data_IF_082082088044
#
_entry.id   IF_082082088044
#
_cell.length_a   1.000
_cell.length_b   1.000
_cell.length_c   1.000
_cell.angle_alpha   90.00
_cell.angle_beta   90.00
_cell.angle_gamma   90.00
#
_symmetry.space_group_name_H-M   'P 1'
#
loop_
_entity.id
_entity.type
_entity.pdbx_description
1 polymer ?
#
# COMPACT_ATOMS: atom_id res chain seq x y z
N UNK A 1 -18.23 20.68 -2.33
CA UNK A 1 -18.51 19.77 -1.28
C UNK A 1 -17.12 18.63 -1.24
N UNK A 2 -16.96 18.81 0.21
CA UNK A 2 -15.39 18.18 0.90
C UNK A 2 -16.14 17.02 1.80
N UNK A 3 -15.33 15.59 1.31
CA UNK A 3 -15.52 14.94 2.10
C UNK A 3 -14.55 14.27 2.82
N UNK A 4 -14.25 13.87 4.06
CA UNK A 4 -13.16 13.44 4.77
C UNK A 4 -13.98 12.08 5.47
N UNK A 5 -12.98 10.91 5.41
CA UNK A 5 -12.97 9.78 5.79
C UNK A 5 -12.20 9.36 6.94
N UNK A 6 -12.16 9.60 8.08
CA UNK A 6 -11.07 8.80 9.19
C UNK A 6 -10.86 7.55 9.34
N UNK A 7 -9.42 6.97 9.19
CA UNK A 7 -9.13 5.18 9.01
C UNK A 7 -8.58 5.20 10.40
N UNK A 8 -8.77 3.90 10.72
CA UNK A 8 -7.68 3.33 11.94
C UNK A 8 -7.92 2.09 11.37
N UNK A 9 -6.77 1.10 11.68
CA UNK A 9 -6.51 -0.10 11.67
C UNK A 9 -7.77 -1.42 11.96
N UNK A 10 -8.57 -0.88 13.14
CA UNK A 10 -9.23 -1.67 13.47
C UNK A 10 -11.01 -1.73 12.84
N UNK A 11 -10.69 -0.57 11.96
CA UNK A 11 -12.48 -0.84 10.40
C UNK A 11 -11.67 -1.55 9.41
N UNK A 12 -10.62 -2.27 9.51
CA UNK A 12 -10.46 -3.23 8.39
C UNK A 12 -10.29 -4.61 8.88
N UNK A 13 -10.94 -5.60 8.02
CA UNK A 13 -10.95 -7.12 8.46
C UNK A 13 -11.19 -7.92 6.94
N UNK A 14 -11.33 -9.05 6.84
CA UNK A 14 -11.09 -9.97 6.13
C UNK A 14 -12.35 -10.09 5.25
N UNK A 15 -13.58 -9.36 5.59
CA UNK A 15 -14.13 -8.77 4.43
C UNK A 15 -14.59 -7.55 4.14
N UNK A 16 -14.32 -7.82 2.65
CA UNK A 16 -14.18 -6.11 1.73
C UNK A 16 -15.35 -5.07 2.34
N UNK A 17 -15.21 -3.91 3.04
CA UNK A 17 -16.41 -3.55 3.19
C UNK A 17 -16.50 -1.80 2.62
N UNK A 18 -17.65 -1.28 2.27
CA UNK A 18 -17.49 0.03 1.71
C UNK A 18 -17.06 1.49 2.37
N UNK A 19 -16.23 1.89 2.27
CA UNK A 19 -15.67 3.28 2.74
C UNK A 19 -16.64 4.72 2.41
N UNK A 20 -16.30 4.82 0.85
CA UNK A 20 -17.43 5.73 0.04
C UNK A 20 -17.64 5.81 -1.05
N UNK A 21 -18.67 6.48 -2.14
CA UNK A 21 -18.70 6.28 -3.46
C UNK A 21 -19.17 7.16 -4.13
N UNK A 22 -18.53 8.12 -4.99
CA UNK A 22 -19.45 8.96 -5.92
C UNK A 22 -19.04 8.79 -7.54
N UNK A 23 -20.52 8.67 -8.45
CA UNK A 23 -20.90 8.44 -9.34
C UNK A 23 -19.64 7.01 -9.78
N UNK A 24 -18.83 6.90 -10.80
CA UNK A 24 -18.09 5.73 -11.29
C UNK A 24 -17.28 5.29 -10.14
N UNK A 25 -16.78 6.29 -9.31
CA UNK A 25 -15.32 6.35 -8.14
C UNK A 25 -15.91 5.52 -6.86
N UNK A 26 -15.24 4.51 -6.51
CA UNK A 26 -15.44 4.07 -5.00
C UNK A 26 -14.45 3.63 -4.24
N UNK A 27 -14.06 3.71 -3.02
CA UNK A 27 -13.65 3.50 -2.22
C UNK A 27 -13.99 2.10 -1.13
N UNK A 28 -13.28 0.96 -0.69
CA UNK A 28 -13.22 0.05 0.13
C UNK A 28 -12.47 -0.60 0.77
N UNK A 29 -12.52 -0.88 2.19
CA UNK A 29 -11.47 -1.29 3.01
C UNK A 29 -11.46 -2.73 3.05
N UNK A 30 -10.46 -3.55 3.52
CA UNK A 30 -10.22 -4.72 3.70
C UNK A 30 -8.82 -5.30 4.37
N UNK A 31 -8.81 -6.03 5.06
CA UNK A 31 -7.21 -6.45 5.52
C UNK A 31 -6.77 -7.97 4.25
N UNK A 32 -5.32 -8.01 3.95
CA UNK A 32 -5.05 -9.05 3.60
C UNK A 32 -4.74 -9.82 4.55
N UNK A 33 -4.94 -11.30 4.23
CA UNK A 33 -4.98 -12.85 4.91
C UNK A 33 -3.76 -12.48 6.03
N UNK A 34 -2.76 -11.87 5.44
CA UNK A 34 -1.15 -11.31 6.35
C UNK A 34 -1.72 -10.27 7.53
N UNK A 35 -2.45 -9.74 7.75
CA UNK A 35 -3.13 -8.89 8.76
C UNK A 35 -2.78 -7.24 8.30
N UNK A 36 -2.41 -7.02 7.02
CA UNK A 36 -2.02 -5.77 6.46
C UNK A 36 -3.49 -5.03 5.62
N UNK A 37 -3.51 -4.07 6.46
CA UNK A 37 -5.23 -3.15 6.35
C UNK A 37 -4.89 -2.65 4.90
N UNK A 38 -5.47 -1.97 3.89
CA UNK A 38 -5.74 -1.97 2.81
C UNK A 38 -6.98 -1.15 2.54
N UNK A 39 -6.83 -0.12 1.87
CA UNK A 39 -7.96 0.81 0.78
C UNK A 39 -7.96 0.42 -0.88
N UNK A 40 -8.93 -0.06 -1.13
CA UNK A 40 -9.40 -0.54 -2.57
C UNK A 40 -10.14 0.97 -2.87
N UNK A 41 -9.17 1.26 -4.37
CA UNK A 41 -9.98 2.42 -4.69
C UNK A 41 -10.14 2.13 -6.33
N UNK A 42 -11.68 2.26 -6.62
CA UNK A 42 -11.73 1.98 -7.95
C UNK A 42 -12.52 3.28 -8.68
N UNK A 43 -12.54 3.05 -10.32
CA UNK A 43 -13.01 3.37 -11.39
C UNK A 43 -13.67 2.65 -12.57
N UNK A 44 -13.89 3.10 -13.16
CA UNK A 44 -14.69 2.72 -14.48
C UNK A 44 -13.53 1.94 -15.36
N UNK A 45 -12.34 2.55 -15.36
CA UNK A 45 -10.89 2.08 -16.07
C UNK A 45 -10.15 1.33 -15.63
N UNK A 46 -10.41 0.88 -14.57
CA UNK A 46 -9.21 0.12 -13.52
C UNK A 46 -9.60 0.34 -11.59
N UNK A 47 -8.60 -0.27 -11.28
CA UNK A 47 -8.61 0.07 -9.81
C UNK A 47 -7.05 0.52 -8.95
N UNK A 48 -6.63 0.75 -8.11
CA UNK A 48 -5.28 0.34 -6.99
C UNK A 48 -6.16 -0.25 -5.33
N UNK A 49 -4.69 -0.60 -5.04
CA UNK A 49 -4.74 -1.36 -3.65
C UNK A 49 -3.85 -0.12 -3.07
N UNK A 50 -4.31 0.48 -1.65
CA UNK A 50 -3.32 1.55 -1.17
C UNK A 50 -3.05 0.59 0.35
N UNK A 51 -2.15 1.17 1.24
CA UNK A 51 -1.55 0.15 1.99
C UNK A 51 -1.74 1.79 3.50
N UNK A 52 -2.64 2.59 3.84
CA UNK A 52 -2.58 3.37 4.57
C UNK A 52 -2.00 3.56 5.78
N UNK A 53 -1.66 2.27 6.32
CA UNK A 53 -1.21 2.15 7.89
C UNK A 53 0.72 1.12 7.17
N UNK A 54 0.94 1.27 5.81
CA UNK A 54 2.56 0.65 5.99
C UNK A 54 2.82 1.24 4.22
N UNK A 55 3.70 2.13 4.74
CA UNK A 55 4.40 3.16 3.96
C UNK A 55 3.76 3.95 2.97
N UNK A 56 2.14 4.06 3.07
CA UNK A 56 1.23 4.99 1.93
C UNK A 56 1.61 4.41 1.03
N UNK A 57 2.06 2.66 0.98
CA UNK A 57 2.46 2.24 -0.79
C UNK A 57 1.15 2.31 -1.86
N UNK A 58 1.15 2.43 -2.80
CA UNK A 58 0.11 1.36 -3.83
C UNK A 58 0.88 0.32 -3.78
N UNK A 59 -0.02 -0.56 -3.43
CA UNK A 59 0.46 -2.01 -3.15
C UNK A 59 0.14 -2.61 -4.62
N UNK A 60 -0.70 -2.61 -5.29
CA UNK A 60 -1.37 -3.09 -6.63
C UNK A 60 -1.79 -1.50 -7.17
N UNK A 61 -2.09 -2.32 -9.07
CA UNK A 61 -2.50 -1.12 -9.89
C UNK A 61 -2.90 -2.03 -10.77
N UNK A 62 -4.60 -1.55 -11.49
CA UNK A 62 -4.82 -2.49 -12.65
C UNK A 62 -5.44 -1.89 -13.53
N UNK A 63 -5.29 -1.24 -14.78
CA UNK A 63 -5.90 -0.26 -15.59
C UNK A 63 -5.78 -0.94 -17.15
N UNK A 64 -7.23 -0.50 -17.64
CA UNK A 64 -7.69 -1.12 -19.06
C UNK A 64 -7.32 -2.94 -19.43
N UNK A 65 -7.21 -3.40 -18.12
CA UNK A 65 -7.10 -5.27 -18.24
C UNK A 65 -5.68 -5.36 -18.12
N UNK A 66 -4.66 -4.34 -17.81
CA UNK A 66 -3.32 -4.79 -17.57
C UNK A 66 -2.92 -4.60 -15.76
N UNK A 67 -1.96 -5.15 -15.86
CA UNK A 67 -1.37 -5.08 -14.09
C UNK A 67 -0.13 -4.51 -14.66
N UNK A 68 -0.16 -3.43 -13.93
CA UNK A 68 0.85 -1.98 -13.95
C UNK A 68 1.99 -2.46 -12.76
N UNK A 69 1.24 -3.75 -11.55
CA UNK A 69 2.38 -3.74 -10.64
C UNK A 69 3.45 -4.45 -10.84
N UNK A 70 4.28 -4.46 -10.29
CA UNK A 70 5.86 -5.28 -9.44
C UNK A 70 5.44 -6.53 -10.05
N UNK A 71 6.37 -7.06 -11.06
CA UNK A 71 6.50 -8.60 -10.83
C UNK A 71 7.23 -9.26 -9.16
N UNK A 72 6.25 -9.64 -8.52
CA UNK A 72 7.46 -10.09 -7.10
C UNK A 72 7.51 -11.41 -6.93
N UNK A 73 7.71 -12.31 -5.61
CA UNK A 73 7.98 -13.52 -5.17
C UNK A 73 6.53 -13.03 -3.68
N UNK A 74 6.19 -11.81 -3.51
CA UNK A 74 5.36 -11.85 -2.39
C UNK A 74 3.94 -11.73 -2.88
N UNK A 75 2.65 -12.54 -2.68
CA UNK A 75 1.45 -12.60 -3.49
C UNK A 75 0.79 -11.24 -2.44
N UNK A 76 0.81 -11.51 -1.29
CA UNK A 76 0.27 -10.05 -0.95
C UNK A 76 1.67 -9.11 -0.03
N UNK A 77 0.94 -8.16 0.51
CA UNK A 77 1.95 -7.35 1.31
C UNK A 77 1.75 -8.44 2.74
N UNK A 78 3.19 -7.65 3.62
CA UNK A 78 3.40 -8.32 5.16
C UNK A 78 3.63 -7.51 5.83
N UNK A 79 2.80 -7.46 7.13
CA UNK A 79 3.33 -6.58 8.60
C UNK A 79 4.52 -6.15 8.94
N UNK A 80 5.77 -5.99 7.63
CA UNK A 80 6.93 -5.69 8.41
C UNK A 80 7.41 -4.18 8.43
N UNK A 81 8.74 -4.21 9.02
CA UNK A 81 9.44 -2.62 8.80
C UNK A 81 10.66 -2.75 7.76
N UNK A 82 10.85 -4.09 7.41
CA UNK A 82 12.13 -4.05 6.63
C UNK A 82 11.88 -4.06 5.41
N UNK A 83 12.31 -3.31 4.37
CA UNK A 83 11.78 -3.08 2.91
C UNK A 83 11.74 -4.34 2.30
N UNK A 84 12.97 -5.60 1.67
CA UNK A 84 12.85 -6.90 1.28
C UNK A 84 12.39 -7.77 1.60
N UNK A 85 11.40 -7.48 2.98
CA UNK A 85 10.55 -8.52 3.36
C UNK A 85 9.24 -8.52 3.00
N UNK A 86 9.16 -7.33 1.89
CA UNK A 86 7.69 -6.89 1.24
C UNK A 86 7.53 -6.13 0.25
N UNK A 87 8.83 -6.38 -0.52
CA UNK A 87 9.30 -5.96 -1.65
C UNK A 87 8.36 -6.39 -3.24
N UNK A 88 7.12 -5.38 -3.46
CA UNK A 88 6.48 -6.26 -4.51
C UNK A 88 5.24 -5.17 -4.90
N UNK A 89 5.43 -3.61 -3.97
CA UNK A 89 4.36 -2.47 -4.59
C UNK A 89 4.57 -1.93 -5.86
N UNK A 90 3.41 -1.19 -6.57
CA UNK A 90 3.49 -0.58 -7.58
C UNK A 90 4.42 0.71 -6.98
N UNK A 91 4.08 1.42 -6.12
CA UNK A 91 4.81 2.96 -5.94
C UNK A 91 5.14 2.59 -3.98
N UNK A 92 6.25 3.24 -4.07
CA UNK A 92 6.75 2.83 -2.72
C UNK A 92 7.69 4.74 -2.15
N UNK A 93 7.48 5.16 -1.02
CA UNK A 93 8.38 6.32 -0.60
C UNK A 93 9.89 5.28 -0.29
N UNK A 94 10.69 6.13 -0.86
CA UNK A 94 12.21 5.86 0.07
C UNK A 94 12.74 7.16 0.99
N UNK A 95 13.03 6.60 1.92
CA UNK A 95 13.06 7.11 3.53
C UNK A 95 13.73 8.91 3.08
N UNK A 96 13.42 9.50 3.66
CA UNK A 96 13.89 11.11 3.94
C UNK A 96 15.18 11.11 4.51
N UNK A 97 15.66 10.45 5.39
CA UNK A 97 17.14 10.23 5.95
C UNK A 97 18.10 9.83 5.89
N UNK A 98 17.59 8.45 4.85
CA UNK A 98 18.39 7.80 4.11
C UNK A 98 17.90 7.43 2.71
N UNK A 99 18.45 6.93 1.64
CA UNK A 99 17.94 6.41 0.45
C UNK A 99 19.18 5.82 -0.30
N UNK A 100 18.57 4.39 -0.41
CA UNK A 100 19.50 3.89 -1.49
C UNK A 100 20.06 3.38 -0.85
N UNK A 101 21.14 1.80 -0.77
CA UNK A 101 21.80 1.39 -0.19
C UNK A 101 22.60 1.95 0.79
N UNK A 102 22.67 1.40 2.06
CA UNK A 102 23.78 1.79 3.30
C UNK A 102 24.98 1.48 2.32
N UNK A 103 26.30 2.46 2.82
CA UNK A 103 27.42 2.05 2.26
C UNK A 103 28.34 1.64 4.32
N UNK A 104 29.77 1.12 3.67
CA UNK A 104 30.20 0.44 5.24
C UNK A 104 30.06 0.66 6.34
N UNK A 105 30.00 2.10 6.64
CA UNK A 105 29.87 2.84 7.67
C UNK A 105 28.07 3.27 8.34
N UNK A 106 27.07 3.10 7.04
CA UNK A 106 26.04 3.57 6.97
C UNK A 106 24.92 2.26 7.87
N UNK A 107 24.27 2.07 8.66
CA UNK A 107 23.57 1.72 9.23
C UNK A 107 21.42 2.03 9.11
N UNK A 108 21.46 2.57 8.29
CA UNK A 108 20.20 3.09 7.61
C UNK A 108 19.68 1.87 6.98
N UNK A 109 18.25 1.58 7.14
CA UNK A 109 17.80 0.63 6.08
C UNK A 109 17.94 0.55 4.76
N UNK A 110 18.16 -0.44 3.89
CA UNK A 110 17.67 -0.33 2.55
C UNK A 110 16.63 0.67 2.45
N UNK A 111 16.34 1.47 1.16
CA UNK A 111 15.45 2.50 1.04
C UNK A 111 15.20 3.27 2.10
N UNK A 112 15.80 3.33 3.38
CA UNK A 112 15.39 4.13 4.47
C UNK A 112 14.28 3.66 5.24
N UNK A 113 13.80 4.62 5.99
CA UNK A 113 12.80 4.00 7.11
C UNK A 113 11.29 4.56 6.36
N UNK A 114 10.85 4.91 5.24
CA UNK A 114 9.74 5.28 4.93
C UNK A 114 8.84 4.02 4.23
N UNK A 115 9.92 2.91 3.53
CA UNK A 115 9.24 2.25 2.85
C UNK A 115 7.87 1.34 3.59
N UNK A 116 8.29 1.17 4.30
CA UNK A 116 7.27 0.37 5.67
C UNK A 116 6.77 0.97 6.67
N UNK A 117 7.03 2.62 6.88
CA UNK A 117 6.51 3.69 7.89
C UNK A 117 5.05 2.99 8.33
N UNK A 118 4.54 3.63 9.49
CA UNK A 118 3.59 2.82 9.73
C UNK A 118 2.56 4.50 9.52
#
# INVERSE_FOLDING_TARGET
METKINLSPIQFGADERPLASTGTLSASGFAFPSGVAAVRLRSEEGEIVVLPFQGQQIWSVMFNGRNLTQQSMFEQPYPTREFLHTFGGFLQHCGVTGVGGPGPKDTHPIHGELPNAP
#
